data_IF_453327762168
#
_entry.id   IF_453327762168
#
_cell.length_a   1.000
_cell.length_b   1.000
_cell.length_c   1.000
_cell.angle_alpha   90.00
_cell.angle_beta   90.00
_cell.angle_gamma   90.00
#
_symmetry.space_group_name_H-M   'P 1'
#
loop_
_entity.id
_entity.type
_entity.pdbx_description
1 polymer ?
#
# COMPACT_ATOMS: atom_id res chain seq x y z
N UNK A 1 5.44 28.18 18.06
CA UNK A 1 5.11 26.74 18.40
C UNK A 1 4.29 25.83 18.23
N UNK A 2 4.59 24.32 17.49
CA UNK A 2 3.43 23.64 17.05
C UNK A 2 2.40 23.43 17.82
N UNK A 3 1.11 23.56 17.64
CA UNK A 3 0.14 22.82 18.44
C UNK A 3 0.13 20.98 18.21
N UNK A 4 0.22 20.97 19.53
CA UNK A 4 0.47 19.53 19.41
C UNK A 4 -1.16 18.92 19.85
N UNK A 5 -1.25 17.36 19.21
CA UNK A 5 -2.96 17.07 19.30
C UNK A 5 -3.06 16.34 20.62
N UNK A 6 -1.83 16.34 21.24
CA UNK A 6 -1.78 16.62 22.92
C UNK A 6 -2.90 17.43 23.39
N UNK A 7 -2.20 18.70 23.09
CA UNK A 7 -3.04 20.16 23.82
C UNK A 7 -4.70 20.20 23.20
N UNK A 8 -4.69 19.83 22.62
CA UNK A 8 -6.00 20.12 21.73
C UNK A 8 -7.20 19.07 22.75
N UNK A 9 -6.33 17.70 22.73
CA UNK A 9 -7.19 16.63 23.55
C UNK A 9 -7.20 16.72 25.27
N UNK A 10 -6.19 17.42 26.03
CA UNK A 10 -6.62 18.09 26.99
C UNK A 10 -7.74 18.76 27.25
N UNK A 11 -7.45 20.20 26.31
CA UNK A 11 -8.51 21.01 26.02
C UNK A 11 -9.86 20.62 26.01
N UNK A 12 -10.39 19.30 25.40
CA UNK A 12 -11.44 18.87 25.44
C UNK A 12 -12.04 17.85 26.21
N UNK A 13 -11.01 17.23 27.28
CA UNK A 13 -10.96 15.81 27.64
C UNK A 13 -11.34 15.04 26.93
N UNK A 14 -10.71 14.74 25.69
CA UNK A 14 -10.79 14.12 25.09
C UNK A 14 -9.39 12.69 25.05
N UNK A 15 -9.48 11.51 24.00
CA UNK A 15 -8.27 11.01 24.57
C UNK A 15 -7.42 11.59 23.23
N UNK A 16 -6.37 11.21 23.44
CA UNK A 16 -5.12 11.50 22.24
C UNK A 16 -5.67 11.25 21.11
N UNK A 17 -6.22 9.65 21.44
CA UNK A 17 -6.16 9.10 19.83
C UNK A 17 -7.07 9.12 19.25
N UNK A 18 -8.44 9.72 20.00
CA UNK A 18 -9.83 9.84 19.27
C UNK A 18 -9.29 11.26 18.54
N UNK A 19 -8.46 12.50 19.31
CA UNK A 19 -8.25 13.84 18.53
C UNK A 19 -7.55 12.99 17.34
N UNK A 20 -6.54 12.61 17.00
CA UNK A 20 -5.92 11.78 16.13
C UNK A 20 -6.43 11.44 15.09
N UNK A 21 -7.64 10.13 15.64
CA UNK A 21 -8.23 9.08 14.56
C UNK A 21 -9.76 10.72 13.69
N UNK A 22 -10.27 11.59 14.66
CA UNK A 22 -11.08 12.82 14.28
C UNK A 22 -10.23 13.18 13.11
N UNK A 23 -8.83 14.45 13.28
CA UNK A 23 -8.08 14.95 12.26
C UNK A 23 -7.59 14.24 11.20
N UNK A 24 -7.33 12.98 11.22
CA UNK A 24 -7.00 12.03 10.07
C UNK A 24 -7.83 11.60 9.10
N UNK A 25 -9.22 11.62 10.15
CA UNK A 25 -10.35 11.45 8.93
C UNK A 25 -10.87 10.00 8.73
N UNK A 26 -10.05 9.05 9.45
CA UNK A 26 -10.42 7.74 9.86
C UNK A 26 -11.44 7.31 9.02
N UNK A 27 -11.52 6.19 8.45
CA UNK A 27 -12.91 5.88 7.58
C UNK A 27 -13.63 4.61 8.76
N UNK A 28 -12.66 4.00 9.75
CA UNK A 28 -13.27 2.84 10.64
C UNK A 28 -13.55 3.70 11.87
N UNK A 29 -13.38 5.24 11.86
CA UNK A 29 -14.00 5.60 12.98
C UNK A 29 -14.71 6.60 12.50
N UNK A 30 -16.06 6.88 13.59
CA UNK A 30 -17.45 7.30 13.68
C UNK A 30 -17.38 8.16 14.67
N UNK A 31 -16.94 9.14 14.86
CA UNK A 31 -17.75 9.98 15.90
C UNK A 31 -18.87 10.65 15.76
N UNK A 32 -19.67 11.25 16.76
CA UNK A 32 -20.36 12.06 16.53
C UNK A 32 -20.47 13.36 16.05
N UNK A 33 -21.45 13.84 14.71
CA UNK A 33 -20.76 15.51 14.50
C UNK A 33 -20.19 16.39 14.82
N UNK A 34 -21.28 16.81 16.01
CA UNK A 34 -20.94 17.53 16.82
C UNK A 34 -19.75 17.48 17.86
N UNK A 35 -19.14 16.15 18.22
CA UNK A 35 -18.08 16.46 18.57
C UNK A 35 -16.83 16.01 17.57
N UNK A 36 -17.33 16.01 16.35
CA UNK A 36 -15.51 16.08 15.12
C UNK A 36 -15.58 17.74 15.29
N UNK A 37 -16.64 18.79 15.18
CA UNK A 37 -16.86 19.88 14.60
C UNK A 37 -16.08 20.55 15.98
N UNK A 38 -16.69 20.50 17.18
CA UNK A 38 -15.80 20.71 18.46
C UNK A 38 -14.43 20.45 18.53
N UNK A 39 -13.81 19.41 18.04
CA UNK A 39 -12.33 19.08 18.02
C UNK A 39 -11.95 20.15 16.59
N UNK A 40 -12.51 20.30 15.59
CA UNK A 40 -11.96 21.68 14.48
C UNK A 40 -11.77 22.51 14.94
N UNK A 41 -13.00 22.99 15.81
CA UNK A 41 -13.22 24.47 16.33
C UNK A 41 -12.43 24.31 16.92
N UNK A 42 -11.46 23.64 17.79
CA UNK A 42 -10.87 23.97 18.86
C UNK A 42 -9.22 23.97 18.10
N UNK A 43 -8.97 23.12 17.21
CA UNK A 43 -8.11 23.07 16.74
C UNK A 43 -7.56 24.19 15.96
N UNK A 44 -8.40 24.66 15.22
CA UNK A 44 -8.64 26.24 14.59
C UNK A 44 -7.85 27.52 15.85
N UNK A 45 -8.90 27.03 16.69
CA UNK A 45 -8.55 28.08 17.50
C UNK A 45 -7.01 28.27 18.28
N UNK A 46 -6.83 27.34 18.31
CA UNK A 46 -5.74 26.68 18.99
C UNK A 46 -4.25 27.22 18.38
N UNK A 47 -4.56 26.76 16.58
CA UNK A 47 -3.27 27.59 15.39
C UNK A 47 -3.17 26.34 15.09
N UNK A 48 -3.88 24.95 14.83
CA UNK A 48 -3.45 23.66 14.27
C UNK A 48 -3.00 24.03 12.66
N UNK A 49 -1.96 23.61 12.62
CA UNK A 49 -1.96 23.71 11.01
C UNK A 49 -2.51 22.48 9.85
N UNK A 50 -3.77 22.74 9.66
CA UNK A 50 -4.26 21.43 8.56
C UNK A 50 -3.52 20.75 7.68
N UNK A 51 -2.05 22.26 6.98
CA UNK A 51 -1.59 20.74 5.86
C UNK A 51 -0.66 19.65 5.97
N UNK A 52 -0.66 19.99 7.37
CA UNK A 52 0.30 18.28 8.16
C UNK A 52 -0.78 17.44 8.32
N UNK A 53 -2.12 17.32 8.26
CA UNK A 53 -3.27 16.49 8.42
C UNK A 53 -2.37 15.79 7.19
N UNK A 54 -2.20 14.46 7.49
CA UNK A 54 -2.33 13.42 6.26
C UNK A 54 -3.56 13.29 5.54
N UNK A 55 -3.86 14.40 4.68
CA UNK A 55 -4.64 13.77 3.67
C UNK A 55 -4.78 12.62 3.34
N UNK A 56 -6.11 11.77 3.60
CA UNK A 56 -6.34 10.76 3.50
C UNK A 56 -5.51 10.35 1.90
N UNK A 57 -4.31 9.32 2.01
CA UNK A 57 -4.11 9.54 0.38
C UNK A 57 -5.08 8.74 -0.44
N UNK A 58 -6.44 9.47 -0.30
CA UNK A 58 -7.44 8.77 -1.64
C UNK A 58 -7.03 8.96 -2.39
N UNK A 59 -6.86 8.38 -3.23
CA UNK A 59 -5.55 8.48 -4.70
C UNK A 59 -6.87 8.91 -5.68
N UNK A 60 -6.49 9.74 -6.42
CA UNK A 60 -7.25 10.84 -7.15
C UNK A 60 -8.00 9.84 -7.80
N UNK A 61 -7.47 8.56 -8.38
CA UNK A 61 -7.78 7.77 -9.07
C UNK A 61 -7.82 6.16 -8.27
N UNK A 62 -9.16 5.65 -8.24
CA UNK A 62 -9.42 4.06 -8.62
C UNK A 62 -8.12 3.53 -9.25
N UNK A 63 -7.86 2.18 -8.83
CA UNK A 63 -7.23 1.36 -9.36
C UNK A 63 -7.89 0.25 -9.25
N UNK A 64 -7.86 -0.51 -10.05
CA UNK A 64 -8.44 -1.37 -11.21
C UNK A 64 -7.78 -2.73 -11.09
N UNK A 65 -7.49 -3.99 -10.36
CA UNK A 65 -7.38 -5.09 -10.37
C UNK A 65 -7.90 -6.06 -11.81
N UNK A 66 -6.54 -6.21 -12.46
CA UNK A 66 -6.81 -6.74 -13.69
C UNK A 66 -5.68 -7.50 -13.75
N UNK A 67 -5.75 -8.63 -14.60
CA UNK A 67 -4.48 -9.95 -14.48
C UNK A 67 -4.51 -9.67 -16.59
N UNK A 68 -4.00 -8.60 -16.96
CA UNK A 68 -3.91 -9.31 -18.23
C UNK A 68 -2.68 -8.69 -18.76
N UNK A 69 -2.09 -9.68 -19.67
CA UNK A 69 -0.54 -9.76 -20.12
C UNK A 69 -0.30 -8.76 -21.02
N UNK A 70 1.23 -8.12 -20.86
CA UNK A 70 1.60 -6.96 -21.04
C UNK A 70 3.12 -6.81 -22.01
N UNK A 71 3.59 -6.55 -22.84
CA UNK A 71 4.55 -6.25 -23.82
C UNK A 71 5.22 -4.81 -23.15
N UNK A 72 6.63 -5.91 -22.93
CA UNK A 72 7.38 -4.33 -22.00
C UNK A 72 9.40 -4.51 -22.99
N UNK A 73 8.90 -3.49 -23.15
CA UNK A 73 10.33 -2.78 -24.03
C UNK A 73 11.16 -1.80 -22.72
N UNK A 74 12.53 -1.96 -22.71
CA UNK A 74 13.41 -1.16 -21.66
C UNK A 74 14.18 -0.10 -22.70
N UNK A 75 13.68 0.85 -22.68
CA UNK A 75 14.48 1.74 -23.19
C UNK A 75 15.15 3.10 -22.46
N UNK A 76 16.98 2.98 -22.87
CA UNK A 76 17.73 4.04 -22.28
C UNK A 76 17.49 5.15 -22.72
N UNK A 77 17.93 6.04 -21.99
CA UNK A 77 18.18 7.73 -22.52
C UNK A 77 18.73 7.71 -23.93
N UNK A 78 19.59 7.02 -24.32
CA UNK A 78 19.51 6.87 -26.12
C UNK A 78 18.75 6.79 -26.78
N UNK A 79 17.63 6.41 -26.14
CA UNK A 79 16.21 6.06 -27.42
C UNK A 79 16.81 4.34 -27.52
N UNK A 80 17.79 3.66 -27.54
CA UNK A 80 17.93 2.57 -27.99
C UNK A 80 17.05 1.39 -26.75
N UNK A 81 16.68 0.47 -27.40
CA UNK A 81 15.99 -0.85 -26.71
C UNK A 81 17.12 -1.86 -26.15
N UNK A 82 17.13 -1.83 -24.81
CA UNK A 82 17.89 -2.41 -24.39
C UNK A 82 17.62 -3.69 -23.87
N UNK A 83 16.69 -4.26 -23.37
CA UNK A 83 15.87 -4.93 -23.82
C UNK A 83 14.24 -5.08 -24.03
N UNK A 84 14.04 -6.25 -24.29
CA UNK A 84 12.43 -6.67 -24.23
C UNK A 84 12.14 -7.84 -23.51
N UNK A 85 10.68 -8.16 -23.25
CA UNK A 85 9.86 -9.19 -22.19
C UNK A 85 8.67 -9.13 -22.14
N UNK A 86 7.86 -9.87 -21.36
CA UNK A 86 6.70 -9.81 -21.36
C UNK A 86 6.58 -9.47 -19.98
N UNK A 87 4.91 -9.08 -19.49
CA UNK A 87 4.93 -8.88 -18.35
C UNK A 87 3.67 -9.25 -17.61
N UNK A 88 2.73 -9.24 -16.65
CA UNK A 88 0.96 -9.48 -16.44
C UNK A 88 0.87 -7.81 -15.46
N UNK A 89 0.49 -6.92 -16.36
CA UNK A 89 -0.15 -6.17 -15.50
C UNK A 89 -1.43 -7.00 -14.65
N UNK A 90 -0.82 -6.48 -12.87
CA UNK A 90 -1.43 -7.03 -12.04
C UNK A 90 -2.99 -5.81 -11.50
N UNK A 91 -2.64 -4.67 -11.71
CA UNK A 91 -3.72 -3.22 -11.53
C UNK A 91 -3.14 -2.77 -12.64
N UNK A 92 -4.05 -1.81 -13.09
CA UNK A 92 -3.78 -0.54 -13.94
C UNK A 92 -5.16 0.74 -12.97
N UNK A 93 -4.20 1.62 -13.37
CA UNK A 93 -4.83 3.36 -12.94
C UNK A 93 -3.96 3.96 -13.74
N UNK A 94 -4.80 5.14 -13.87
CA UNK A 94 -5.12 6.64 -15.32
C UNK A 94 -3.20 6.83 -14.77
N UNK A 95 -2.94 6.62 -13.45
CA UNK A 95 -1.58 7.64 -13.28
C UNK A 95 -0.36 6.52 -13.51
N UNK A 96 -0.88 4.84 -13.38
CA UNK A 96 0.04 4.21 -13.75
C UNK A 96 0.13 2.40 -13.22
N UNK A 97 1.04 1.42 -13.23
CA UNK A 97 0.38 0.12 -13.15
C UNK A 97 1.26 -0.63 -12.23
N UNK A 98 1.11 -1.89 -12.01
CA UNK A 98 1.72 -2.55 -11.10
C UNK A 98 2.10 -4.21 -12.11
N UNK A 99 3.10 -4.75 -12.04
CA UNK A 99 4.06 -5.16 -13.47
C UNK A 99 3.97 -6.51 -12.79
N UNK A 100 3.64 -7.76 -12.98
CA UNK A 100 3.97 -8.95 -12.00
C UNK A 100 4.40 -9.62 -12.96
N UNK A 101 5.30 -11.25 -13.24
CA UNK A 101 5.74 -11.92 -13.45
C UNK A 101 6.39 -11.44 -15.00
N UNK A 102 7.58 -10.56 -14.47
CA UNK A 102 8.10 -9.88 -15.34
C UNK A 102 9.28 -10.84 -15.88
N UNK A 103 9.13 -11.01 -17.23
CA UNK A 103 10.27 -11.87 -17.51
C UNK A 103 11.36 -11.10 -19.44
N UNK A 104 12.26 -10.89 -18.58
CA UNK A 104 13.14 -10.28 -20.13
C UNK A 104 13.66 -10.71 -20.16
N UNK A 105 14.39 -10.88 -21.64
CA UNK A 105 15.04 -11.52 -22.10
C UNK A 105 16.72 -11.64 -21.97
N UNK A 106 17.02 -10.59 -21.43
CA UNK A 106 18.39 -10.82 -20.77
C UNK A 106 18.22 -10.87 -18.70
N UNK A 107 17.61 -11.23 -18.90
CA UNK A 107 16.75 -11.13 -17.33
C UNK A 107 17.89 -10.05 -16.15
N UNK A 108 17.82 -8.66 -17.15
CA UNK A 108 18.93 -7.53 -16.32
C UNK A 108 17.79 -6.41 -16.66
N UNK A 109 17.78 -5.97 -15.62
CA UNK A 109 17.51 -4.21 -15.44
C UNK A 109 18.58 -3.31 -15.23
N UNK A 110 18.94 -2.38 -16.25
CA UNK A 110 20.03 -1.34 -15.81
C UNK A 110 20.41 -0.68 -14.90
N UNK A 111 21.12 -0.32 -14.52
CA UNK A 111 21.16 0.74 -13.31
C UNK A 111 21.33 2.28 -13.71
N UNK A 112 21.37 2.48 -14.94
CA UNK A 112 21.38 3.83 -15.81
C UNK A 112 20.02 4.21 -15.79
N UNK A 113 19.59 5.46 -15.99
CA UNK A 113 17.94 5.68 -15.79
C UNK A 113 17.35 5.34 -17.12
N UNK A 114 16.23 4.99 -16.90
CA UNK A 114 15.80 3.85 -18.15
C UNK A 114 14.09 4.04 -18.63
N UNK A 115 13.54 4.10 -19.46
CA UNK A 115 12.06 4.24 -19.37
C UNK A 115 11.31 2.71 -19.73
N UNK A 116 10.46 2.35 -19.27
CA UNK A 116 9.72 1.42 -19.96
C UNK A 116 8.62 1.91 -20.74
N UNK A 117 8.32 0.86 -22.31
CA UNK A 117 7.07 0.91 -23.05
C UNK A 117 6.43 -0.52 -22.38
N UNK A 118 5.23 0.32 -22.11
CA UNK A 118 4.79 -0.97 -21.89
C UNK A 118 3.18 -1.17 -23.08
N UNK A 119 2.74 -2.16 -23.53
CA UNK A 119 2.08 -2.55 -24.55
C UNK A 119 0.73 -3.80 -23.99
N UNK A 120 -0.56 -3.34 -23.98
CA UNK A 120 -1.71 -4.49 -23.78
C UNK A 120 -1.97 -5.15 -25.20
N UNK A 121 -1.73 -6.58 -25.23
CA UNK A 121 -1.49 -6.96 -26.40
C UNK A 121 -3.47 -7.75 -26.22
N UNK A 122 -4.13 -7.97 -25.01
CA UNK A 122 -5.08 -8.45 -24.70
C UNK A 122 -6.36 -7.78 -24.65
N UNK A 123 -6.45 -6.67 -24.35
CA UNK A 123 -7.19 -5.86 -24.12
C UNK A 123 -7.50 -4.92 -25.00
N UNK A 124 -8.77 -5.14 -26.08
CA UNK A 124 -8.96 -4.27 -27.48
C UNK A 124 -8.93 -2.71 -26.98
N UNK A 125 -9.88 -2.56 -25.55
CA UNK A 125 -10.00 -1.16 -25.38
C UNK A 125 -8.40 -0.23 -25.18
N UNK A 126 -7.65 -0.91 -24.78
CA UNK A 126 -5.95 -0.45 -24.30
C UNK A 126 -5.26 -1.09 -25.39
N UNK A 127 -5.64 -1.03 -26.93
CA UNK A 127 -4.46 -1.70 -27.84
C UNK A 127 -4.04 -1.09 -28.45
N UNK A 128 -4.01 0.56 -28.64
CA UNK A 128 -3.59 1.35 -29.07
C UNK A 128 -2.63 2.10 -27.76
N UNK A 129 -2.65 1.67 -26.96
CA UNK A 129 -2.25 2.37 -25.69
C UNK A 129 -0.61 2.05 -25.88
N UNK A 130 0.22 2.85 -25.82
CA UNK A 130 1.28 2.73 -25.53
C UNK A 130 2.00 3.74 -24.55
N UNK A 131 2.30 3.18 -23.44
CA UNK A 131 2.44 3.68 -21.81
C UNK A 131 4.07 3.96 -21.91
N UNK A 132 4.76 5.17 -22.21
CA UNK A 132 5.72 5.35 -21.42
C UNK A 132 5.83 5.58 -19.76
N UNK A 133 7.03 4.64 -19.31
CA UNK A 133 6.58 4.45 -17.87
C UNK A 133 7.87 4.62 -17.26
N UNK A 134 7.77 5.38 -15.90
CA UNK A 134 9.05 5.51 -15.21
C UNK A 134 8.97 4.23 -14.01
N UNK A 135 9.87 3.55 -13.69
CA UNK A 135 9.83 2.90 -12.24
C UNK A 135 9.58 3.68 -11.20
N UNK A 136 8.83 3.53 -10.17
CA UNK A 136 8.88 4.35 -8.93
C UNK A 136 9.07 3.23 -7.83
N UNK A 137 8.69 1.78 -7.83
CA UNK A 137 9.13 0.99 -6.72
C UNK A 137 9.37 -0.49 -6.93
N UNK A 138 10.21 -0.83 -6.87
CA UNK A 138 10.26 -2.68 -7.12
C UNK A 138 10.22 -3.36 -5.53
N UNK A 139 9.32 -4.16 -5.71
CA UNK A 139 9.01 -4.88 -4.30
C UNK A 139 9.33 -5.96 -4.53
N UNK A 140 9.35 -6.93 -3.59
CA UNK A 140 9.48 -8.71 -3.48
C UNK A 140 7.66 -8.80 -3.37
N UNK A 141 7.40 -10.07 -4.24
CA UNK A 141 5.75 -10.39 -4.48
C UNK A 141 6.13 -11.01 -3.00
N UNK A 142 4.95 -11.96 -2.48
CA UNK A 142 4.54 -12.78 -1.15
C UNK A 142 5.41 -14.14 -1.83
N UNK A 143 5.24 -14.43 -2.97
CA UNK A 143 5.53 -15.67 -3.47
C UNK A 143 7.15 -15.35 -4.22
N UNK A 144 8.10 -16.48 -3.52
CA UNK A 144 9.24 -16.09 -3.30
C UNK A 144 10.04 -16.34 -5.36
N UNK A 145 10.61 -15.23 -5.27
CA UNK A 145 11.72 -15.02 -6.75
C UNK A 145 10.49 -14.40 -7.76
N UNK A 146 9.38 -13.88 -7.78
CA UNK A 146 8.60 -12.98 -8.31
C UNK A 146 8.64 -11.82 -7.62
N UNK A 147 9.65 -10.92 -8.49
CA UNK A 147 9.65 -9.42 -8.65
C UNK A 147 8.73 -8.73 -8.84
N UNK A 148 7.79 -8.08 -8.35
CA UNK A 148 6.39 -6.68 -8.65
C UNK A 148 7.73 -5.18 -8.94
N UNK A 149 6.67 -4.88 -9.96
CA UNK A 149 7.19 -3.27 -10.03
C UNK A 149 5.91 -2.04 -10.21
N UNK A 150 6.32 -1.20 -9.53
CA UNK A 150 5.52 -0.43 -9.56
C UNK A 150 5.96 0.84 -10.54
N UNK A 151 5.13 0.58 -11.66
CA UNK A 151 5.04 2.41 -12.90
C UNK A 151 4.48 3.12 -12.60
N UNK A 152 4.78 4.64 -12.89
CA UNK A 152 4.04 5.62 -13.11
C UNK A 152 4.00 5.89 -14.30
N UNK A 153 2.95 6.26 -15.52
CA UNK A 153 2.86 7.04 -16.65
C UNK A 153 3.47 8.30 -16.96
N UNK A 154 5.00 8.27 -17.76
CA UNK A 154 5.38 9.70 -17.79
C UNK A 154 4.78 10.74 -18.89
N UNK A 155 4.65 10.11 -19.80
CA UNK A 155 3.87 10.69 -21.14
C UNK A 155 2.80 10.25 -21.98
N UNK A 156 1.96 9.86 -20.44
CA UNK A 156 0.19 9.58 -21.21
C UNK A 156 -0.52 11.08 -21.91
N UNK A 157 -0.72 10.85 -22.88
CA UNK A 157 -1.44 11.98 -24.08
C UNK A 157 -2.57 12.17 -23.12
N UNK A 158 -3.24 13.23 -23.41
CA UNK A 158 -4.58 13.33 -22.79
C UNK A 158 -5.63 12.68 -22.85
N UNK A 159 -5.95 12.11 -24.36
CA UNK A 159 -6.75 11.02 -25.08
C UNK A 159 -6.16 9.81 -24.27
N UNK A 160 -5.14 9.28 -24.10
CA UNK A 160 -4.63 8.10 -23.43
C UNK A 160 -4.97 7.98 -22.07
N UNK A 161 -5.38 9.38 -20.88
CA UNK A 161 -5.46 9.32 -20.10
C UNK A 161 -7.12 9.35 -19.88
N UNK A 162 -7.86 9.83 -20.62
CA UNK A 162 -9.14 9.42 -20.67
C UNK A 162 -9.63 8.12 -21.01
N UNK A 163 -9.13 7.52 -22.39
CA UNK A 163 -9.27 6.11 -22.55
C UNK A 163 -8.89 5.26 -20.89
N UNK A 164 -8.14 5.69 -20.52
CA UNK A 164 -7.52 4.77 -19.50
C UNK A 164 -9.05 5.02 -18.17
N UNK A 165 -9.05 6.04 -18.01
CA UNK A 165 -10.04 6.22 -17.39
C UNK A 165 -11.33 5.95 -17.19
N UNK A 166 -12.08 6.06 -18.20
CA UNK A 166 -13.26 5.30 -18.76
C UNK A 166 -12.87 3.88 -18.67
N UNK A 167 -11.81 3.09 -19.11
CA UNK A 167 -11.69 1.48 -18.98
C UNK A 167 -11.32 1.37 -16.54
N UNK A 168 -11.19 2.42 -16.36
CA UNK A 168 -10.74 1.89 -14.87
C UNK A 168 -12.33 2.32 -14.41
N UNK A 169 -12.95 3.02 -14.53
CA UNK A 169 -14.56 3.41 -14.12
C UNK A 169 -15.56 2.71 -14.39
N UNK A 170 -15.32 1.84 -16.07
CA UNK A 170 -16.27 1.07 -16.07
C UNK A 170 -15.73 -0.48 -15.77
N UNK A 171 -14.60 -0.44 -15.54
CA UNK A 171 -14.40 -1.94 -14.72
C UNK A 171 -14.43 -1.87 -13.26
N UNK A 172 -14.62 -0.78 -12.38
CA UNK A 172 -15.10 -0.88 -11.31
C UNK A 172 -16.32 -0.76 -11.24
N UNK A 173 -17.01 -0.48 -12.00
CA UNK A 173 -18.65 -0.18 -11.97
C UNK A 173 -19.28 -1.64 -12.61
N UNK A 174 -18.51 -2.26 -12.97
CA UNK A 174 -18.98 -3.61 -13.61
C UNK A 174 -18.82 -4.72 -12.28
N UNK A 175 -17.24 -4.66 -11.18
CA UNK A 175 -16.92 -5.03 -10.20
C UNK A 175 -17.78 -4.79 -9.01
N UNK A 176 -18.66 -3.90 -9.15
CA UNK A 176 -19.66 -3.21 -7.83
C UNK A 176 -20.97 -4.14 -8.15
N UNK A 177 -21.66 -3.95 -9.73
CA UNK A 177 -22.49 -5.07 -10.22
C UNK A 177 -22.49 -6.27 -10.12
N UNK A 178 -21.27 -7.04 -10.06
CA UNK A 178 -21.10 -8.15 -10.02
C UNK A 178 -21.61 -8.43 -8.25
N UNK A 179 -21.08 -7.72 -7.30
CA UNK A 179 -20.70 -7.96 -6.02
C UNK A 179 -22.57 -7.36 -5.46
N UNK A 180 -22.70 -6.75 -6.36
CA UNK A 180 -24.74 -6.15 -5.77
C UNK A 180 -25.69 -7.91 -6.01
N UNK A 181 -25.09 -8.35 -7.22
CA UNK A 181 -26.03 -9.59 -7.91
C UNK A 181 -25.77 -10.38 -7.37
N UNK A 182 -24.35 -10.48 -6.35
CA UNK A 182 -23.85 -11.69 -5.63
C UNK A 182 -25.10 -11.52 -4.75
N UNK A 183 -25.01 -10.45 -4.09
CA UNK A 183 -25.94 -10.09 -2.54
C UNK A 183 -27.37 -10.38 -2.89
N UNK A 184 -27.86 -9.98 -4.13
CA UNK A 184 -28.98 -10.26 -3.91
C UNK A 184 -29.68 -11.41 -4.55
N UNK A 185 -28.53 -12.36 -4.89
CA UNK A 185 -28.87 -13.99 -5.27
C UNK A 185 -29.82 -14.56 -3.86
N UNK A 186 -31.04 -14.40 -3.91
CA UNK A 186 -32.30 -15.33 -2.63
C UNK A 186 -31.35 -16.39 -2.04
N UNK A 187 -31.66 -16.89 -0.96
CA UNK A 187 -31.02 -17.74 0.21
C UNK A 187 -31.62 -18.88 -0.19
N UNK A 188 -32.60 -19.27 -1.49
CA UNK A 188 -33.31 -19.90 -1.51
C UNK A 188 -33.27 -21.70 -2.23
N UNK A 189 -31.79 -21.53 -2.34
CA UNK A 189 -31.33 -22.66 -2.70
C UNK A 189 -30.15 -22.92 -2.18
N UNK A 190 -29.82 -22.90 -0.91
CA UNK A 190 -28.82 -23.99 -0.39
C UNK A 190 -29.00 -25.48 -0.28
N UNK A 191 -28.52 -26.03 -1.21
CA UNK A 191 -28.68 -27.55 -1.42
C UNK A 191 -28.85 -27.65 0.03
N UNK A 192 -29.95 -28.59 0.15
CA UNK A 192 -30.10 -28.94 1.84
C UNK A 192 -29.73 -30.46 1.83
N UNK A 193 -28.58 -30.43 2.86
CA UNK A 193 -27.62 -31.59 3.09
C UNK A 193 -28.64 -32.63 3.33
N UNK A 194 -29.87 -32.78 2.69
CA UNK A 194 -30.54 -34.47 2.73
C UNK A 194 -30.45 -35.63 1.93
N UNK A 195 -29.50 -36.26 2.79
CA UNK A 195 -29.16 -37.27 1.95
C UNK A 195 -28.24 -37.83 1.33
N UNK A 196 -26.81 -37.45 1.82
CA UNK A 196 -25.47 -38.30 1.41
C UNK A 196 -25.57 -39.57 2.15
N UNK A 197 -26.80 -40.32 2.70
CA UNK A 197 -26.77 -41.23 3.23
C UNK A 197 -27.16 -43.02 2.42
N UNK A 198 -26.11 -43.02 1.39
CA UNK A 198 -25.70 -43.97 0.98
C UNK A 198 -24.88 -44.25 0.23
N UNK A 199 -23.99 -45.42 0.60
CA UNK A 199 -22.91 -46.15 0.19
C UNK A 199 -21.54 -45.56 -0.41
N UNK A 200 -20.73 -45.47 0.68
CA UNK A 200 -19.62 -45.88 0.74
C UNK A 200 -19.20 -47.50 0.45
N UNK A 201 -18.76 -47.83 -0.84
CA UNK A 201 -18.28 -49.16 -0.92
C UNK A 201 -16.95 -48.90 -0.26
N UNK A 202 -16.70 -49.79 1.14
CA UNK A 202 -15.81 -50.72 1.17
C UNK A 202 -14.72 -51.17 0.45
N UNK A 203 -14.07 -50.83 -0.60
CA UNK A 203 -13.10 -51.28 -0.95
C UNK A 203 -11.85 -51.39 -0.23
N UNK A 204 -12.05 -52.63 -0.14
CA UNK A 204 -10.84 -53.81 0.34
C UNK A 204 -9.51 -54.45 -0.64
N UNK A 205 -8.80 -53.83 -0.31
CA UNK A 205 -7.66 -54.54 -1.03
C UNK A 205 -6.62 -54.05 -1.60
N UNK A 206 -5.42 -53.61 -1.55
CA UNK A 206 -4.47 -53.30 -2.09
C UNK A 206 -3.30 -52.69 -0.79
N UNK A 207 -2.30 -53.72 -0.61
CA UNK A 207 -1.36 -53.62 0.44
C UNK A 207 -0.37 -53.58 -0.82
N UNK A 208 0.48 -52.60 -1.06
CA UNK A 208 1.54 -52.33 -1.40
C UNK A 208 2.65 -51.70 0.10
N UNK A 209 3.25 -53.06 0.50
CA UNK A 209 4.79 -52.31 1.44
C UNK A 209 5.61 -51.50 0.79
N UNK A 210 5.64 -50.61 0.56
CA UNK A 210 7.32 -49.96 0.34
C UNK A 210 7.87 -49.84 1.59
N UNK A 211 8.69 -50.23 2.40
CA UNK A 211 9.77 -50.51 3.12
C UNK A 211 10.73 -49.30 2.84
N UNK A 212 10.31 -47.82 3.51
CA UNK A 212 11.36 -46.85 3.21
C UNK A 212 12.03 -46.23 5.18
N UNK A 213 12.87 -46.57 5.39
CA UNK A 213 13.36 -46.57 6.65
C UNK A 213 13.00 -45.65 7.55
N UNK A 214 13.49 -45.83 9.05
CA UNK A 214 12.38 -45.44 9.94
C UNK A 214 14.05 -44.77 10.55
N UNK A 215 14.13 -43.54 11.11
CA UNK A 215 15.11 -42.81 11.62
C UNK A 215 14.98 -41.07 11.60
N UNK A 216 14.29 -40.61 10.67
CA UNK A 216 14.57 -39.14 11.31
C UNK A 216 13.52 -38.28 11.16
N UNK A 217 12.17 -38.57 12.09
CA UNK A 217 11.10 -37.40 12.28
C UNK A 217 10.83 -37.71 13.83
N UNK A 218 11.64 -37.71 14.59
CA UNK A 218 11.41 -37.36 16.35
C UNK A 218 11.97 -35.96 16.46
N UNK A 219 11.25 -34.78 16.23
CA UNK A 219 11.82 -33.20 16.51
C UNK A 219 11.25 -32.00 16.25
N UNK A 220 9.64 -32.93 16.14
CA UNK A 220 9.15 -31.48 15.70
C UNK A 220 7.42 -31.60 16.55
N UNK A 221 7.11 -32.03 17.58
CA UNK A 221 6.13 -31.47 17.98
C UNK A 221 5.64 -31.53 19.78
N UNK A 222 6.35 -30.50 20.09
CA UNK A 222 6.35 -30.12 21.33
C UNK A 222 6.13 -28.51 21.40
N UNK A 223 4.92 -27.78 21.52
CA UNK A 223 4.46 -26.69 21.76
C UNK A 223 3.15 -26.61 21.03
N UNK A 224 1.97 -26.27 21.94
CA UNK A 224 0.45 -25.25 22.04
C UNK A 224 -0.09 -26.40 22.60
N UNK A 225 -0.45 -26.39 23.86
CA UNK A 225 -1.64 -26.75 24.95
C UNK A 225 -1.28 -26.02 26.01
N UNK A 226 -1.26 -24.23 26.07
CA UNK A 226 -1.20 -23.26 26.69
C UNK A 226 -2.90 -23.27 27.34
N UNK A 227 -3.65 -24.32 28.02
CA UNK A 227 -4.52 -23.97 29.05
C UNK A 227 -4.24 -23.14 30.03
N UNK A 228 -4.52 -21.95 30.87
CA UNK A 228 -4.48 -21.28 31.58
C UNK A 228 -6.18 -20.70 32.24
N UNK A 229 -6.39 -20.72 33.18
CA UNK A 229 -8.02 -20.08 33.86
C UNK A 229 -7.57 -18.67 34.13
N UNK A 230 -8.90 -18.27 33.17
CA UNK A 230 -9.48 -17.41 34.19
C UNK A 230 -9.65 -17.63 35.06
N UNK A 231 -9.08 -16.89 36.43
CA UNK A 231 -9.66 -16.45 37.53
C UNK A 231 -10.51 -15.01 37.32
N UNK A 232 -12.10 -15.24 37.60
CA UNK A 232 -13.01 -14.18 38.36
C UNK A 232 -12.21 -13.61 39.55
N UNK A 233 -11.86 -12.73 39.34
CA UNK A 233 -12.04 -11.33 40.73
C UNK A 233 -12.47 -10.21 40.03
N UNK A 234 -13.66 -10.14 40.64
CA UNK A 234 -14.40 -8.65 41.18
C UNK A 234 -14.04 -7.91 42.48
N UNK A 235 -14.52 -7.22 42.58
CA UNK A 235 -13.58 -5.58 42.99
C UNK A 235 -14.17 -5.79 44.47
N UNK A 236 -13.56 -5.45 45.96
CA UNK A 236 -13.54 -4.38 46.83
C UNK A 236 -12.68 -4.32 47.85
N UNK A 237 -11.54 -3.21 47.92
CA UNK A 237 -10.81 -3.14 49.02
C UNK A 237 -10.17 -2.13 48.27
N UNK A 238 -10.94 -0.67 48.93
CA UNK A 238 -10.45 -0.13 50.13
C UNK A 238 -8.98 -0.13 50.53
N UNK A 239 -9.01 1.28 50.57
CA UNK A 239 -7.83 2.03 51.25
C UNK A 239 -6.85 1.52 52.22
N UNK A 240 -5.51 1.47 51.80
CA UNK A 240 -4.08 1.90 52.61
C UNK A 240 -3.29 2.93 51.81
N UNK A 241 -3.45 3.62 52.97
CA UNK A 241 -2.39 4.94 52.60
C UNK A 241 -1.29 4.31 53.41
N UNK A 242 0.03 4.35 52.83
CA UNK A 242 1.65 4.07 53.55
C UNK A 242 2.62 5.35 52.84
N UNK A 243 2.82 6.23 53.43
CA UNK A 243 3.71 7.31 53.36
C UNK A 243 5.06 6.37 54.06
N UNK A 244 5.98 6.38 53.26
CA UNK A 244 7.59 6.91 53.60
C UNK A 244 8.80 7.47 52.66
N UNK A 245 10.12 7.77 52.80
CA UNK A 245 10.10 9.01 52.35
C UNK A 245 11.58 8.56 51.63
N UNK A 246 11.57 9.31 51.14
CA UNK A 246 13.64 10.42 50.48
C UNK A 246 14.79 9.59 50.49
N UNK A 247 14.90 9.31 49.35
CA UNK A 247 16.39 8.73 48.87
C UNK A 247 16.90 9.44 47.89
N UNK A 248 17.85 10.97 48.18
CA UNK A 248 18.50 11.64 47.42
C UNK A 248 19.68 10.58 46.81
N UNK A 249 19.61 10.51 45.39
CA UNK A 249 20.97 10.62 44.73
C UNK A 249 21.05 11.20 43.36
N UNK A 250 22.00 12.36 43.97
CA UNK A 250 23.09 13.30 43.31
C UNK A 250 24.12 11.95 42.54
N UNK A 251 24.15 11.80 41.23
CA UNK A 251 25.09 12.19 40.30
C UNK A 251 25.22 12.29 38.85
N UNK A 252 25.58 14.13 38.85
CA UNK A 252 26.46 14.31 37.58
C UNK A 252 27.17 13.06 36.75
N UNK A 253 26.98 13.02 35.10
CA UNK A 253 27.46 12.52 33.97
C UNK A 253 26.74 12.71 32.94
N UNK A 254 26.86 13.48 32.16
CA UNK A 254 28.16 13.54 31.17
C UNK A 254 28.06 13.52 29.65
N UNK A 255 28.50 14.86 29.82
CA UNK A 255 28.21 15.39 27.72
C UNK A 255 28.56 14.15 27.06
N UNK A 256 27.75 14.26 26.15
CA UNK A 256 27.86 14.23 24.43
C UNK A 256 26.37 13.88 24.26
N UNK A 257 26.12 15.04 23.37
CA UNK A 257 24.59 14.72 22.12
C UNK A 257 25.26 16.14 20.91
N UNK A 258 25.88 15.15 19.55
CA UNK A 258 26.30 15.85 18.62
C UNK A 258 25.11 17.17 18.02
N UNK A 259 25.82 18.07 17.93
CA UNK A 259 24.96 18.97 17.03
C UNK A 259 25.00 18.88 15.62
N UNK A 260 24.28 18.14 15.00
CA UNK A 260 23.82 18.13 13.68
C UNK A 260 23.42 19.25 12.81
N UNK A 261 24.09 20.70 12.61
CA UNK A 261 23.80 21.64 11.48
C UNK A 261 23.37 20.83 10.04
N UNK A 262 22.64 20.99 9.39
CA UNK A 262 22.20 20.94 8.46
C UNK A 262 21.10 22.17 7.80
N UNK A 263 21.50 23.57 7.85
CA UNK A 263 21.09 24.48 7.01
C UNK A 263 21.59 24.27 5.69
N UNK A 264 20.21 23.95 5.29
CA UNK A 264 20.48 24.01 3.33
C UNK A 264 19.49 25.07 2.92
N UNK A 265 20.09 25.93 2.68
CA UNK A 265 19.33 27.42 2.50
C UNK A 265 19.83 27.26 0.60
N UNK A 266 17.78 27.34 0.19
CA UNK A 266 17.82 27.36 -0.95
C UNK A 266 18.09 28.67 -1.64
N UNK A 267 19.43 28.87 -2.18
CA UNK A 267 19.54 29.77 -3.02
C UNK A 267 19.01 29.81 -4.55
N UNK A 268 18.23 30.84 -5.07
CA UNK A 268 17.30 30.57 -6.44
C UNK A 268 18.72 31.17 -7.46
N UNK A 269 19.39 30.07 -8.61
CA UNK A 269 19.92 30.30 -9.32
C UNK A 269 18.85 30.63 -10.50
N UNK A 270 18.60 32.05 -10.68
CA UNK A 270 18.33 32.58 -12.26
C UNK A 270 19.21 32.14 -13.44
N UNK A 271 18.82 32.29 -14.38
CA UNK A 271 19.28 31.96 -16.26
C UNK A 271 18.87 30.83 -16.77
N UNK A 272 18.87 30.61 -17.95
CA UNK A 272 18.24 31.60 -19.08
C UNK A 272 17.90 30.44 -19.70
N UNK A 273 17.14 31.33 -21.05
CA UNK A 273 16.63 30.53 -21.86
C UNK A 273 17.60 30.33 -23.20
N UNK A 274 17.38 29.23 -23.82
CA UNK A 274 18.11 29.20 -25.22
C UNK A 274 18.10 29.62 -26.71
N UNK A 275 16.65 30.13 -26.85
CA UNK A 275 16.29 30.63 -28.25
C UNK A 275 17.15 31.61 -28.40
N UNK A 276 18.07 32.25 -28.47
CA UNK A 276 18.59 32.98 -29.04
C UNK A 276 19.93 33.08 -29.52
N UNK A 277 20.81 31.99 -29.64
CA UNK A 277 21.72 31.36 -31.13
C UNK A 277 21.58 31.01 -32.68
N UNK A 278 20.93 31.68 -33.02
CA UNK A 278 21.45 31.17 -34.55
C UNK A 278 20.78 32.43 -35.48
N UNK A 279 21.23 33.35 -35.74
CA UNK A 279 21.52 34.62 -36.55
C UNK A 279 22.24 35.56 -36.28
N UNK A 280 24.20 35.14 -36.64
CA UNK A 280 24.52 35.96 -37.12
C UNK A 280 26.73 35.51 -37.64
N UNK A 281 26.00 34.70 -38.63
CA UNK A 281 27.11 34.83 -39.83
C UNK A 281 26.85 34.72 -41.10
N UNK A 282 26.71 35.56 -41.42
CA UNK A 282 26.67 36.46 -43.46
C UNK A 282 27.12 37.41 -43.09
N UNK A 283 27.93 37.54 -44.20
CA UNK A 283 28.79 38.78 -44.73
C UNK A 283 30.15 39.57 -44.41
N UNK A 284 30.95 39.05 -44.36
CA UNK A 284 32.00 39.91 -45.02
C UNK A 284 33.00 38.97 -45.58
#
# INVERSE_FOLDING_TARGET
MGVSQQAIADALGLSRTTVTKILNRDPKYSASEGTRDLVFKTAEKMGYDFTTIRRPFKREYGRTEINAPAKIEVILDSGEVFDHGDATARNIGVGGALLTNIRLNKNVLPLRNFTLKVRFGDLPELANLVGECQVVRLTDSTDAGEPELGVKFINASVNDRKILKEFVDRAANKREAERQALFERPIEQMPTIGNLAHSFPLQRGGLILGIGSADDLRQFQQCRVGVQCGRQVDPTCASCDHNAPGLANDRTGGLLNAQRNSDWQWLPHLSMDPQRRASLWRHH
#
